data_IF_866926235700
#
_entry.id   IF_866926235700
#
_cell.length_a   1.000
_cell.length_b   1.000
_cell.length_c   1.000
_cell.angle_alpha   90.00
_cell.angle_beta   90.00
_cell.angle_gamma   90.00
#
_symmetry.space_group_name_H-M   'P 1'
#
loop_
_entity.id
_entity.type
_entity.pdbx_description
1 polymer ?
#
# COMPACT_ATOMS: atom_id res chain seq x y z
N UNK A 1 -9.06 -3.24 27.68
CA UNK A 1 -8.31 -2.94 26.66
C UNK A 1 -8.19 -3.89 25.52
N UNK A 2 -8.79 -3.79 24.78
CA UNK A 2 -8.93 -4.94 23.65
C UNK A 2 -7.71 -5.85 23.91
N UNK A 3 -7.38 -7.13 23.98
CA UNK A 3 -6.27 -8.34 23.89
C UNK A 3 -5.88 -8.34 22.46
N UNK A 4 -4.76 -7.23 22.08
CA UNK A 4 -4.40 -6.72 20.77
C UNK A 4 -3.81 -7.68 20.37
N UNK A 5 -3.34 -8.44 19.34
CA UNK A 5 -2.53 -9.81 18.89
C UNK A 5 -1.94 -9.34 17.08
N UNK A 6 -2.33 -8.23 16.88
CA UNK A 6 -1.63 -7.75 15.37
C UNK A 6 -1.98 -6.34 15.31
N UNK A 7 -0.83 -6.10 14.97
CA UNK A 7 -0.56 -4.53 14.65
C UNK A 7 -0.14 -4.30 13.67
N UNK A 8 -1.26 -3.64 12.73
CA UNK A 8 -1.09 -3.13 11.13
C UNK A 8 -0.64 -1.94 11.16
N UNK A 9 0.64 -1.28 10.18
CA UNK A 9 0.81 0.08 10.12
C UNK A 9 0.90 0.17 8.69
N UNK A 10 0.74 1.62 8.10
CA UNK A 10 1.17 2.24 6.81
C UNK A 10 2.67 2.16 7.24
N UNK A 11 3.43 2.77 6.18
CA UNK A 11 4.10 3.16 6.43
C UNK A 11 5.08 4.53 6.20
N UNK A 12 4.33 5.03 5.24
CA UNK A 12 5.00 6.72 4.29
C UNK A 12 3.85 7.80 4.72
N UNK A 13 4.37 8.34 6.35
CA UNK A 13 3.39 9.36 6.76
C UNK A 13 2.77 8.70 7.91
N UNK A 14 3.10 7.26 8.33
CA UNK A 14 2.49 6.67 9.16
C UNK A 14 3.68 6.07 10.24
N UNK A 15 4.60 5.09 10.00
CA UNK A 15 5.92 4.38 10.44
C UNK A 15 6.70 5.42 10.79
N UNK A 16 7.09 5.61 9.29
CA UNK A 16 7.99 6.82 8.79
C UNK A 16 7.97 7.76 8.90
N UNK A 17 9.11 8.20 9.68
CA UNK A 17 9.18 9.90 9.21
C UNK A 17 9.37 10.99 8.07
N UNK A 18 9.59 12.06 7.98
CA UNK A 18 9.16 12.54 7.33
C UNK A 18 10.55 12.62 6.56
N UNK A 19 11.71 12.04 7.23
CA UNK A 19 13.18 11.27 6.62
C UNK A 19 13.48 9.84 6.33
N UNK A 20 12.20 9.72 6.63
CA UNK A 20 11.82 7.95 5.93
C UNK A 20 12.88 7.24 7.01
N UNK A 21 12.80 7.25 8.36
CA UNK A 21 13.58 6.77 9.54
C UNK A 21 12.17 6.18 10.29
N UNK A 22 12.83 5.64 11.01
CA UNK A 22 12.36 4.67 12.11
C UNK A 22 12.34 5.56 13.42
N UNK A 23 11.46 6.26 14.51
CA UNK A 23 12.19 7.10 14.89
C UNK A 23 12.68 5.86 16.31
N UNK A 24 13.64 6.19 17.38
CA UNK A 24 13.98 5.22 18.48
C UNK A 24 12.91 4.90 19.26
N UNK A 25 12.00 6.05 19.70
CA UNK A 25 10.74 5.52 20.48
C UNK A 25 9.60 4.18 19.53
N UNK A 26 9.79 4.90 18.30
CA UNK A 26 8.47 4.31 17.57
C UNK A 26 9.09 2.67 17.64
N UNK A 27 10.55 2.30 17.26
CA UNK A 27 10.88 1.36 17.38
C UNK A 27 10.78 0.47 18.66
N UNK A 28 11.40 0.99 19.50
CA UNK A 28 11.26 0.60 20.93
C UNK A 28 9.90 0.13 21.53
N UNK A 29 9.00 0.37 21.01
CA UNK A 29 7.10 0.43 21.62
C UNK A 29 7.21 -0.76 20.36
N UNK A 30 7.38 -0.95 19.00
CA UNK A 30 6.95 -2.02 18.42
C UNK A 30 8.08 -3.15 19.18
N UNK A 31 9.07 -3.22 19.44
CA UNK A 31 10.17 -4.45 19.55
C UNK A 31 9.24 -4.92 21.45
N UNK A 32 8.54 -4.00 21.68
CA UNK A 32 8.38 -4.68 23.37
C UNK A 32 6.62 -4.99 22.89
N UNK A 33 5.85 -4.78 22.13
CA UNK A 33 4.84 -5.07 21.51
C UNK A 33 5.11 -6.92 21.11
N UNK A 34 6.19 -6.70 20.11
CA UNK A 34 6.32 -7.79 19.67
C UNK A 34 6.93 -9.04 20.83
N UNK A 35 7.51 -8.67 21.82
CA UNK A 35 8.36 -9.39 23.28
C UNK A 35 6.39 -9.80 23.81
N UNK A 36 5.82 -9.32 23.46
CA UNK A 36 4.39 -9.51 24.19
C UNK A 36 3.98 -10.59 23.19
N UNK A 37 4.66 -10.85 22.01
CA UNK A 37 3.83 -12.37 21.16
C UNK A 37 2.92 -11.52 19.98
N UNK A 38 3.08 -9.94 20.31
CA UNK A 38 2.17 -9.21 19.07
C UNK A 38 2.57 -9.30 17.34
N UNK A 39 1.81 -9.64 16.61
CA UNK A 39 2.81 -9.42 14.73
C UNK A 39 2.55 -8.34 14.85
N UNK A 40 3.29 -8.00 14.61
CA UNK A 40 3.60 -6.45 14.03
C UNK A 40 3.57 -6.58 11.84
N UNK A 41 3.17 -6.06 11.44
CA UNK A 41 2.75 -6.28 10.14
C UNK A 41 2.46 -4.76 9.61
N UNK A 42 3.91 -4.57 8.55
CA UNK A 42 3.50 -3.44 7.74
C UNK A 42 2.94 -3.63 6.60
N UNK A 43 1.79 -2.86 6.29
CA UNK A 43 1.18 -2.72 4.91
C UNK A 43 1.42 -1.65 4.06
N UNK A 44 1.23 -1.90 3.11
CA UNK A 44 2.19 -0.53 2.16
C UNK A 44 1.52 -0.84 0.48
N UNK A 45 1.48 0.21 -0.10
CA UNK A 45 0.97 0.72 -1.59
C UNK A 45 2.32 -0.37 -2.46
N UNK A 46 3.39 -0.39 -1.84
CA UNK A 46 4.66 -0.63 -2.37
C UNK A 46 4.78 -2.09 -2.56
N UNK A 47 5.39 -3.04 -3.22
CA UNK A 47 5.32 -4.35 -3.06
C UNK A 47 6.85 -4.94 -2.33
N UNK A 48 7.01 -6.34 -2.02
CA UNK A 48 7.76 -6.58 -0.68
C UNK A 48 9.04 -5.96 -0.96
N UNK A 49 9.62 -6.09 -1.83
CA UNK A 49 11.52 -5.53 -2.19
C UNK A 49 11.20 -4.42 -2.19
N UNK A 50 10.11 -3.54 -2.50
CA UNK A 50 9.80 -2.07 -2.87
C UNK A 50 10.21 -1.41 -1.58
N UNK A 51 9.63 -2.82 -0.15
CA UNK A 51 9.34 -1.84 0.85
C UNK A 51 11.10 -1.30 1.49
N UNK A 52 11.33 0.13 2.42
CA UNK A 52 12.20 0.17 2.64
C UNK A 52 12.95 -0.80 3.49
N UNK A 53 14.40 -0.59 3.50
CA UNK A 53 15.25 -1.60 3.58
C UNK A 53 15.51 -1.65 5.50
N UNK A 54 15.37 -0.50 6.53
CA UNK A 54 14.59 0.08 7.76
C UNK A 54 13.62 -0.86 8.15
N UNK A 55 11.87 -1.19 7.37
CA UNK A 55 11.25 -1.78 7.73
C UNK A 55 11.26 -3.60 7.34
N UNK A 56 11.93 -3.85 6.53
CA UNK A 56 11.74 -5.18 5.47
C UNK A 56 13.15 -5.92 6.94
N UNK A 57 13.73 -4.79 7.22
CA UNK A 57 15.05 -5.79 8.15
C UNK A 57 14.25 -6.00 9.52
N UNK A 58 13.30 -5.70 10.17
CA UNK A 58 13.13 -5.51 11.45
C UNK A 58 13.02 -7.05 12.11
N UNK A 59 13.37 -7.24 13.26
CA UNK A 59 13.83 -8.52 13.71
C UNK A 59 12.20 -9.08 13.57
N UNK A 60 11.34 -8.35 14.14
CA UNK A 60 10.08 -9.09 14.24
C UNK A 60 8.82 -9.21 13.51
N UNK A 61 9.28 -8.20 12.54
CA UNK A 61 8.70 -8.25 11.16
C UNK A 61 8.36 -9.41 10.24
N UNK A 62 7.33 -10.34 10.86
CA UNK A 62 7.12 -11.60 9.73
C UNK A 62 6.69 -11.67 8.49
N UNK A 63 5.31 -11.06 8.93
CA UNK A 63 4.60 -10.92 7.46
C UNK A 63 4.02 -9.55 7.11
N UNK A 64 4.30 -9.59 5.83
CA UNK A 64 3.68 -7.94 5.81
C UNK A 64 2.26 -7.60 4.25
N UNK A 65 1.73 -6.92 4.60
CA UNK A 65 0.64 -6.70 3.53
C UNK A 65 1.27 -5.55 2.44
N UNK A 66 1.04 -6.37 0.98
CA UNK A 66 1.93 -5.04 0.64
C UNK A 66 1.08 -4.76 -0.66
N UNK A 67 1.26 -4.00 -1.97
CA UNK A 67 0.72 -4.03 -3.10
C UNK A 67 -0.94 -3.01 -2.59
N UNK A 68 -0.90 -2.22 -1.49
CA UNK A 68 -2.25 -2.18 -1.24
C UNK A 68 -3.16 -3.06 -0.65
N UNK A 69 -2.83 -4.28 0.14
CA UNK A 69 -3.24 -5.36 0.08
C UNK A 69 -3.83 -6.42 -0.39
N UNK A 70 -3.24 -6.59 -2.17
CA UNK A 70 -3.32 -7.24 -3.11
C UNK A 70 -2.81 -8.29 -2.79
N UNK A 71 -1.52 -8.32 -1.74
CA UNK A 71 -0.50 -9.77 -1.34
C UNK A 71 -0.40 -9.67 -0.18
N UNK A 72 -0.50 -11.06 0.57
CA UNK A 72 0.26 -11.02 2.02
C UNK A 72 1.64 -11.77 1.91
N UNK A 73 2.44 -11.33 2.73
CA UNK A 73 3.79 -12.13 2.25
C UNK A 73 4.50 -12.81 3.83
N UNK A 74 4.97 -13.61 3.28
CA UNK A 74 5.74 -14.21 4.57
C UNK A 74 7.20 -14.53 4.65
N UNK A 75 7.77 -13.41 4.99
CA UNK A 75 9.31 -13.15 4.94
C UNK A 75 10.38 -14.02 5.43
N UNK A 76 9.57 -14.68 6.78
CA UNK A 76 10.82 -15.78 6.93
C UNK A 76 10.68 -17.45 5.97
N UNK A 77 9.33 -17.25 5.84
CA UNK A 77 9.00 -18.43 5.00
C UNK A 77 9.53 -18.47 3.20
N UNK A 78 9.65 -16.87 2.98
CA UNK A 78 9.71 -16.32 1.29
C UNK A 78 9.17 -16.94 0.03
N UNK A 79 7.31 -16.43 0.55
CA UNK A 79 6.47 -16.88 0.32
C UNK A 79 5.11 -16.17 0.09
N UNK A 80 4.68 -16.14 -1.07
CA UNK A 80 2.94 -15.56 -0.55
C UNK A 80 2.39 -15.86 -0.05
N UNK A 81 1.35 -15.83 0.68
CA UNK A 81 0.25 -16.80 1.57
C UNK A 81 -1.14 -16.55 0.60
N UNK A 82 -1.03 -14.93 0.18
CA UNK A 82 -2.74 -14.51 -0.27
C UNK A 82 -1.79 -13.94 -1.70
N UNK A 83 -2.36 -13.77 -2.81
CA UNK A 83 -2.78 -12.75 -3.85
C UNK A 83 -4.69 -12.09 -3.90
N UNK A 84 -4.72 -11.16 -4.62
CA UNK A 84 -6.06 -10.54 -5.17
C UNK A 84 -5.77 -9.91 -6.12
N UNK A 85 -5.45 -10.36 -7.39
CA UNK A 85 -5.21 -9.64 -8.64
C UNK A 85 -6.12 -9.46 -9.76
N UNK A 86 -6.06 -8.32 -10.69
CA UNK A 86 -7.06 -8.52 -12.04
C UNK A 86 -6.36 -9.51 -12.92
N UNK A 87 -7.47 -10.26 -13.39
CA UNK A 87 -7.24 -11.03 -14.50
C UNK A 87 -6.32 -10.31 -15.42
N UNK A 88 -5.54 -11.56 -16.55
CA UNK A 88 -4.69 -10.91 -17.49
C UNK A 88 -5.90 -10.09 -18.52
N UNK A 89 -6.65 -10.32 -18.72
CA UNK A 89 -8.04 -9.71 -19.63
C UNK A 89 -8.26 -8.70 -19.04
N UNK A 90 -8.54 -8.11 -18.15
CA UNK A 90 -8.80 -6.85 -17.21
C UNK A 90 -7.53 -6.28 -17.13
N UNK A 91 -6.51 -6.65 -16.92
CA UNK A 91 -5.35 -5.90 -17.29
C UNK A 91 -5.30 -5.20 -18.47
N UNK A 92 -5.17 -5.90 -19.59
CA UNK A 92 -5.46 -5.69 -20.44
C UNK A 92 -5.99 -4.33 -21.60
N UNK A 93 -7.11 -5.07 -21.06
CA UNK A 93 -8.60 -3.70 -21.07
C UNK A 93 -8.35 -2.31 -20.67
N UNK A 94 -7.32 -2.58 -19.71
CA UNK A 94 -7.01 -1.09 -18.56
C UNK A 94 -6.25 -0.36 -19.77
N UNK A 95 -5.11 -1.43 -20.41
CA UNK A 95 -3.71 -0.93 -20.55
C UNK A 95 -4.32 -0.40 -22.02
N UNK A 96 -5.15 -0.86 -22.66
CA UNK A 96 -6.25 -0.26 -23.76
C UNK A 96 -6.39 0.99 -23.77
N UNK A 97 -7.18 1.15 -22.49
CA UNK A 97 -8.46 2.42 -22.17
C UNK A 97 -6.89 3.86 -21.70
N UNK A 98 -5.93 3.27 -21.41
CA UNK A 98 -4.80 3.99 -21.06
C UNK A 98 -4.19 5.07 -21.70
N UNK A 99 -4.01 3.53 -23.32
CA UNK A 99 -2.89 4.32 -23.89
C UNK A 99 -3.98 5.14 -24.99
N UNK A 100 -5.27 5.71 -24.75
CA UNK A 100 -6.10 6.94 -25.00
C UNK A 100 -6.29 7.88 -23.85
N UNK A 101 -5.51 8.04 -23.03
CA UNK A 101 -5.02 9.03 -22.36
C UNK A 101 -4.12 9.93 -21.94
N UNK A 102 -3.83 10.90 -21.89
CA UNK A 102 -2.18 11.71 -21.87
C UNK A 102 -1.98 11.29 -20.38
N UNK A 103 -1.29 10.16 -20.10
CA UNK A 103 -0.53 9.52 -18.81
C UNK A 103 0.73 8.84 -19.22
N UNK A 104 1.62 8.95 -17.98
CA UNK A 104 2.22 7.54 -18.08
C UNK A 104 1.74 6.43 -17.39
N UNK A 105 1.94 5.09 -17.56
CA UNK A 105 1.44 4.15 -16.32
C UNK A 105 2.64 2.95 -16.24
N UNK A 106 2.39 2.25 -15.35
CA UNK A 106 3.14 1.09 -15.19
C UNK A 106 2.07 -0.10 -14.25
N UNK A 107 2.54 -1.59 -14.12
CA UNK A 107 1.93 -2.47 -13.41
C UNK A 107 2.43 -3.01 -12.64
N UNK A 108 2.39 -3.50 -11.80
CA UNK A 108 2.86 -4.51 -10.39
C UNK A 108 2.43 -6.20 -11.06
N UNK A 109 3.32 -7.02 -11.22
CA UNK A 109 3.18 -8.28 -11.74
C UNK A 109 4.60 -9.31 -11.47
N UNK A 110 3.78 -10.37 -10.13
CA UNK A 110 4.67 -11.27 -10.02
C UNK A 110 5.86 -10.53 -8.87
N UNK A 111 5.25 -9.51 -8.15
CA UNK A 111 5.69 -8.65 -7.16
C UNK A 111 7.05 -7.95 -7.47
N UNK A 112 7.24 -7.17 -8.44
CA UNK A 112 7.69 -6.58 -9.64
C UNK A 112 6.86 -5.38 -10.06
N UNK A 113 7.68 -4.23 -10.37
CA UNK A 113 7.37 -3.38 -11.33
C UNK A 113 7.65 -3.18 -12.92
N UNK A 114 6.75 -3.10 -13.76
CA UNK A 114 6.97 -3.03 -14.74
C UNK A 114 6.91 -2.10 -15.99
N UNK A 115 7.36 -1.51 -16.82
CA UNK A 115 6.82 -0.11 -17.23
C UNK A 115 7.30 -0.21 -18.98
N UNK A 116 6.62 0.10 -20.09
CA UNK A 116 7.09 0.29 -21.47
C UNK A 116 8.18 1.42 -21.20
N UNK A 117 8.86 1.10 -21.81
CA UNK A 117 10.27 1.77 -22.02
C UNK A 117 10.45 3.40 -22.46
N UNK A 118 9.38 3.62 -24.09
CA UNK A 118 9.11 4.92 -23.74
C UNK A 118 8.06 5.86 -23.18
N UNK A 119 7.17 4.87 -22.25
CA UNK A 119 6.47 5.77 -21.02
C UNK A 119 7.88 5.90 -19.78
N UNK A 120 8.57 4.96 -19.09
CA UNK A 120 9.23 4.95 -18.61
C UNK A 120 11.00 6.36 -18.75
N UNK A 121 10.76 6.25 -20.20
CA UNK A 121 11.89 7.32 -21.02
C UNK A 121 11.23 9.06 -20.49
N UNK A 122 9.97 8.89 -20.57
CA UNK A 122 8.92 10.15 -20.17
C UNK A 122 8.15 10.68 -18.97
N UNK A 123 8.76 9.63 -18.08
CA UNK A 123 8.43 10.12 -16.53
C UNK A 123 8.50 10.93 -15.71
N UNK A 124 9.27 11.67 -16.42
CA UNK A 124 9.92 13.27 -15.96
C UNK A 124 9.25 13.91 -16.27
N UNK A 125 8.37 13.99 -17.19
CA UNK A 125 7.06 15.16 -17.79
C UNK A 125 6.08 15.01 -17.09
N UNK A 126 6.11 14.04 -16.01
CA UNK A 126 4.53 13.57 -15.74
C UNK A 126 4.91 13.54 -14.01
N UNK A 127 5.96 13.34 -13.83
CA UNK A 127 6.51 13.45 -12.15
C UNK A 127 7.38 14.08 -11.94
N UNK A 128 7.09 15.71 -11.43
CA UNK A 128 7.66 16.68 -10.96
C UNK A 128 8.29 16.35 -9.75
N UNK A 129 7.90 15.59 -8.41
CA UNK A 129 8.81 15.14 -7.08
C UNK A 129 9.74 14.63 -7.51
N UNK A 130 10.88 15.06 -7.55
CA UNK A 130 12.27 14.25 -7.66
C UNK A 130 12.58 13.16 -7.03
N UNK A 131 12.11 12.93 -5.14
CA UNK A 131 11.87 11.69 -4.74
C UNK A 131 10.83 10.79 -5.49
N UNK A 132 9.68 11.03 -5.62
CA UNK A 132 8.64 10.37 -6.29
C UNK A 132 9.17 9.58 -7.63
N UNK A 133 9.94 10.29 -8.65
CA UNK A 133 10.37 10.01 -9.56
C UNK A 133 11.40 9.17 -9.52
N UNK A 134 12.31 9.32 -8.76
CA UNK A 134 13.53 8.50 -8.22
C UNK A 134 13.17 7.30 -8.01
N UNK A 135 11.71 7.09 -6.65
CA UNK A 135 11.19 5.85 -6.12
C UNK A 135 10.50 5.35 -7.96
N UNK A 136 10.06 5.67 -8.16
CA UNK A 136 9.21 4.76 -9.93
C UNK A 136 10.38 4.64 -10.68
N UNK A 137 11.29 5.18 -10.91
CA UNK A 137 12.68 4.80 -11.43
C UNK A 137 13.23 3.65 -10.95
N UNK A 138 13.75 3.71 -10.13
CA UNK A 138 13.96 2.91 -8.96
C UNK A 138 13.33 1.00 -8.64
N UNK A 139 12.03 1.56 -8.88
CA UNK A 139 11.24 0.03 -8.07
C UNK A 139 10.56 -0.19 -10.28
N UNK A 140 10.83 0.17 -11.50
CA UNK A 140 10.23 -0.35 -11.93
C UNK A 140 11.81 -0.58 -13.23
N UNK A 141 11.15 -1.62 -13.53
CA UNK A 141 11.97 -2.38 -15.42
C UNK A 141 11.24 -1.93 -16.50
N UNK A 142 12.16 -1.40 -17.11
CA UNK A 142 11.69 -0.75 -18.28
C UNK A 142 11.57 -1.97 -19.52
N UNK A 143 11.32 -2.20 -19.98
CA UNK A 143 10.70 -2.94 -21.00
C UNK A 143 10.03 -2.54 -22.34
N UNK A 144 10.79 -3.19 -23.80
CA UNK A 144 9.62 -2.73 -24.82
C UNK A 144 8.55 -3.79 -25.28
N UNK A 145 7.71 -3.56 -25.67
CA UNK A 145 6.68 -4.28 -26.03
C UNK A 145 6.08 -4.91 -24.78
N UNK A 146 5.95 -4.35 -23.25
CA UNK A 146 5.45 -4.33 -22.35
C UNK A 146 4.03 -5.38 -22.16
N UNK A 147 3.15 -4.75 -22.73
CA UNK A 147 1.90 -5.57 -22.84
C UNK A 147 1.89 -6.54 -23.37
N UNK A 148 2.96 -7.39 -24.65
CA UNK A 148 3.05 -8.48 -24.93
C UNK A 148 3.85 -9.33 -23.78
N UNK A 149 4.75 -8.85 -22.98
CA UNK A 149 5.76 -9.16 -22.12
C UNK A 149 4.38 -9.65 -20.20
N UNK A 150 3.76 -8.50 -20.75
CA UNK A 150 3.04 -8.85 -19.33
C UNK A 150 1.23 -10.21 -19.39
N UNK A 151 1.35 -9.87 -20.60
CA UNK A 151 0.26 -11.42 -21.27
C UNK A 151 1.37 -12.39 -21.46
N UNK A 152 2.29 -12.55 -22.06
CA UNK A 152 3.23 -13.61 -21.75
C UNK A 152 3.25 -14.58 -20.75
N UNK A 153 3.53 -13.78 -19.98
CA UNK A 153 3.76 -14.53 -18.16
C UNK A 153 2.26 -15.48 -18.17
N UNK A 154 1.32 -15.24 -18.34
CA UNK A 154 -0.12 -15.50 -17.93
C UNK A 154 -0.48 -15.80 -16.64
N UNK A 155 0.12 -14.53 -15.99
CA UNK A 155 -0.31 -14.36 -14.50
C UNK A 155 -1.00 -12.86 -14.32
N UNK A 156 -1.97 -13.06 -13.14
CA UNK A 156 -2.79 -11.73 -12.83
C UNK A 156 -2.05 -10.58 -12.55
N UNK A 157 -2.36 -9.06 -12.54
CA UNK A 157 -1.73 -8.21 -12.24
C UNK A 157 -1.95 -7.83 -10.90
N UNK A 158 -1.10 -7.59 -10.12
CA UNK A 158 -1.18 -6.78 -8.64
C UNK A 158 -1.89 -5.45 -8.32
N UNK A 159 -1.45 -4.32 -8.95
CA UNK A 159 -1.74 -3.03 -9.17
C UNK A 159 -1.37 -2.36 -10.77
N UNK A 160 -1.99 -1.54 -11.24
CA UNK A 160 -2.11 -0.75 -12.36
C UNK A 160 -2.31 1.25 -11.36
N UNK A 161 -0.97 1.34 -12.32
CA UNK A 161 -0.91 2.81 -11.00
C UNK A 161 -0.24 3.86 -13.27
N UNK A 162 -1.14 4.76 -12.86
CA UNK A 162 -0.81 6.17 -13.84
C UNK A 162 -0.24 7.68 -13.24
N UNK A 163 0.33 8.34 -14.13
CA UNK A 163 0.39 9.70 -13.61
C UNK A 163 0.06 10.78 -14.57
N UNK A 164 -0.29 11.74 -14.13
CA UNK A 164 -0.90 12.76 -14.54
C UNK A 164 -0.14 13.61 -14.93
N UNK A 165 -0.06 14.56 -15.43
CA UNK A 165 0.84 15.74 -15.83
C UNK A 165 -0.55 16.69 -15.61
N UNK A 166 -1.71 16.58 -15.71
CA UNK A 166 -3.11 17.94 -15.61
C UNK A 166 -3.62 17.08 -14.66
N UNK A 167 -3.89 17.99 -13.75
CA UNK A 167 -4.65 17.86 -12.65
C UNK A 167 -6.27 17.88 -13.12
N UNK A 168 -6.83 18.60 -13.99
CA UNK A 168 -8.00 18.12 -14.05
C UNK A 168 -8.72 17.19 -14.82
N UNK A 169 -7.32 16.66 -15.99
CA UNK A 169 -7.47 15.25 -16.60
C UNK A 169 -7.47 14.51 -15.28
N UNK A 170 -7.21 14.38 -14.90
CA UNK A 170 -7.41 13.36 -13.49
C UNK A 170 -8.55 13.21 -12.85
N UNK A 171 -8.61 14.36 -12.56
CA UNK A 171 -10.42 14.59 -11.83
C UNK A 171 -11.13 14.37 -12.51
N UNK A 172 -11.49 14.15 -14.45
CA UNK A 172 -12.58 13.89 -15.17
C UNK A 172 -11.84 12.33 -14.97
N UNK A 173 -10.82 11.77 -15.21
CA UNK A 173 -10.14 10.43 -15.38
C UNK A 173 -10.98 9.23 -14.39
N UNK A 174 -11.10 9.91 -12.89
CA UNK A 174 -11.36 9.18 -11.51
C UNK A 174 -12.37 8.50 -11.91
N UNK A 175 -14.26 9.27 -12.21
CA UNK A 175 -15.32 8.97 -12.73
C UNK A 175 -15.54 8.05 -13.69
N UNK A 176 -14.37 8.21 -14.72
CA UNK A 176 -14.58 7.63 -15.88
C UNK A 176 -13.70 5.66 -15.65
N UNK A 177 -12.86 6.34 -15.26
CA UNK A 177 -12.53 4.95 -14.39
C UNK A 177 -12.81 3.75 -13.61
N UNK A 178 -14.16 4.12 -13.21
CA UNK A 178 -15.05 3.80 -11.96
C UNK A 178 -15.83 3.41 -12.61
N UNK A 179 -16.32 4.04 -13.83
CA UNK A 179 -17.41 3.54 -14.40
C UNK A 179 -17.12 2.21 -15.66
N UNK A 180 -16.17 3.09 -16.08
CA UNK A 180 -15.57 1.41 -16.92
C UNK A 180 -14.71 0.24 -16.56
N UNK A 181 -14.17 0.22 -15.64
CA UNK A 181 -13.84 -0.76 -14.59
C UNK A 181 -14.69 -1.15 -13.19
N UNK A 182 -16.13 -1.36 -13.52
CA UNK A 182 -16.88 -1.16 -12.13
C UNK A 182 -16.08 -2.94 -11.19
N UNK A 183 -15.35 -3.94 -11.57
CA UNK A 183 -14.70 -4.84 -10.87
C UNK A 183 -13.20 -4.13 -10.00
N UNK A 184 -13.51 -3.03 -10.80
CA UNK A 184 -11.59 -2.92 -9.99
C UNK A 184 -12.10 -1.41 -8.83
N UNK A 185 -11.11 -2.02 -8.18
CA UNK A 185 -10.94 -0.51 -6.85
C UNK A 185 -10.07 0.73 -7.29
N UNK A 186 -10.71 1.81 -7.76
CA UNK A 186 -10.03 2.81 -7.95
C UNK A 186 -9.01 3.25 -6.76
N UNK A 187 -8.00 3.78 -6.87
CA UNK A 187 -7.64 4.87 -5.16
C UNK A 187 -6.06 5.74 -5.95
N UNK A 188 -5.80 6.57 -5.11
CA UNK A 188 -4.97 7.53 -5.06
C UNK A 188 -3.46 6.87 -3.81
N UNK A 189 -2.51 7.27 -3.93
CA UNK A 189 -1.47 7.00 -2.93
C UNK A 189 -1.10 8.44 -2.51
N UNK A 190 -0.86 9.33 -3.88
CA UNK A 190 -0.06 10.76 -4.65
C UNK A 190 -0.83 11.77 -4.98
N UNK A 191 -0.62 12.99 -4.75
CA UNK A 191 -1.79 13.34 -5.49
C UNK A 191 -1.55 13.59 -7.03
N UNK A 192 -1.08 13.27 -7.71
CA UNK A 192 -1.15 13.06 -9.29
C UNK A 192 -1.23 11.48 -9.62
N UNK A 193 -1.29 10.58 -8.87
CA UNK A 193 -1.67 9.51 -9.56
C UNK A 193 -2.84 8.84 -9.49
N UNK A 194 -3.42 7.94 -10.10
CA UNK A 194 -4.21 6.75 -9.72
C UNK A 194 -3.65 5.08 -10.13
N UNK A 195 -5.02 4.32 -9.32
CA UNK A 195 -4.02 3.22 -8.91
C UNK A 195 -5.27 2.29 -9.09
N UNK A 196 -5.41 1.30 -10.19
CA UNK A 196 -6.31 0.24 -10.27
C UNK A 196 -6.06 -1.16 -9.59
N UNK A 197 -6.72 -1.79 -8.76
CA UNK A 197 -6.65 -2.82 -8.09
C UNK A 197 -7.58 -3.66 -8.18
N UNK A 198 -7.58 -4.87 -8.30
CA UNK A 198 -8.70 -5.85 -7.44
C UNK A 198 -9.27 -5.36 -6.44
N UNK A 199 -11.02 -5.81 -7.13
CA UNK A 199 -11.83 -5.07 -5.31
C UNK A 199 -10.97 -5.57 -4.11
N UNK A 200 -10.42 -7.15 -4.44
CA UNK A 200 -10.38 -7.74 -3.13
C UNK A 200 -9.60 -7.16 -2.46
N UNK A 201 -8.43 -6.22 -3.44
CA UNK A 201 -7.51 -5.90 -3.31
C UNK A 201 -6.98 -4.16 -2.36
N UNK A 202 -7.28 -4.53 -1.01
CA UNK A 202 -7.41 -3.45 -0.35
C UNK A 202 -7.04 -3.56 1.32
N UNK A 203 -6.20 -2.74 2.06
CA UNK A 203 -5.44 -3.18 3.21
C UNK A 203 -6.83 -4.09 4.33
N UNK A 204 -7.84 -3.57 4.39
CA UNK A 204 -8.73 -4.11 5.21
C UNK A 204 -9.12 -5.44 4.87
N UNK A 205 -9.15 -5.68 3.58
CA UNK A 205 -9.59 -7.07 3.02
C UNK A 205 -8.59 -8.18 3.47
N UNK A 206 -7.59 -7.31 3.33
CA UNK A 206 -5.92 -7.92 3.68
C UNK A 206 -5.85 -8.67 5.03
N UNK A 207 -6.05 -7.49 5.85
CA UNK A 207 -5.93 -7.62 7.30
C UNK A 207 -6.83 -8.80 7.60
N UNK A 208 -8.24 -8.73 7.29
CA UNK A 208 -9.36 -10.18 7.62
C UNK A 208 -8.47 -11.12 7.20
N UNK A 209 -7.86 -11.13 6.00
CA UNK A 209 -7.47 -12.37 5.70
C UNK A 209 -6.33 -13.39 6.55
N UNK A 210 -5.48 -12.33 6.63
CA UNK A 210 -4.29 -12.70 7.88
C UNK A 210 -4.62 -12.88 9.00
N UNK A 211 -5.62 -12.16 9.62
CA UNK A 211 -6.42 -12.73 10.85
C UNK A 211 -6.97 -14.33 10.46
N UNK A 212 -7.43 -14.83 9.74
CA UNK A 212 -7.63 -16.32 9.36
C UNK A 212 -6.52 -16.96 9.23
N UNK A 213 -5.63 -16.73 8.36
CA UNK A 213 -4.15 -17.18 7.68
C UNK A 213 -3.34 -17.67 9.91
N UNK A 214 -3.58 -16.80 10.88
CA UNK A 214 -2.89 -16.84 11.96
C UNK A 214 -3.80 -17.16 12.91
N UNK A 215 -4.91 -17.50 12.56
CA UNK A 215 -5.80 -17.90 13.79
C UNK A 215 -6.26 -16.58 15.00
N UNK A 216 -5.92 -15.56 14.43
CA UNK A 216 -6.43 -14.68 15.46
C UNK A 216 -7.89 -13.37 15.13
N UNK A 217 -8.53 -13.40 15.85
CA UNK A 217 -9.81 -12.67 16.36
C UNK A 217 -9.88 -11.29 15.81
N UNK A 218 -10.38 -10.81 14.36
CA UNK A 218 -10.53 -9.31 14.25
C UNK A 218 -10.79 -8.39 15.39
N UNK A 219 -11.11 -8.89 16.06
CA UNK A 219 -11.43 -8.00 17.28
C UNK A 219 -10.14 -7.95 18.11
N UNK A 220 -9.19 -8.39 17.82
CA UNK A 220 -7.69 -8.41 18.61
C UNK A 220 -7.03 -7.88 17.55
N UNK A 221 -7.38 -6.96 16.66
CA UNK A 221 -6.27 -5.96 15.68
C UNK A 221 -6.10 -4.68 16.82
N UNK A 222 -4.99 -4.22 16.07
CA UNK A 222 -4.62 -2.39 15.75
C UNK A 222 -4.42 -2.20 14.65
N UNK A 223 -5.14 -0.92 13.72
CA UNK A 223 -4.23 -0.36 12.99
C UNK A 223 -4.15 0.95 12.19
N UNK A 224 -2.85 1.28 12.13
CA UNK A 224 -2.31 2.75 12.11
C UNK A 224 -2.29 3.13 10.76
N UNK A 225 -2.64 4.71 10.30
CA UNK A 225 -2.97 4.88 8.67
C UNK A 225 -2.80 6.67 8.89
N UNK A 226 -2.95 7.01 7.25
CA UNK A 226 -3.07 8.56 7.50
C UNK A 226 -3.39 8.60 5.73
N UNK A 227 -3.39 8.05 4.97
CA UNK A 227 -3.46 8.15 3.91
C UNK A 227 -5.16 7.42 3.41
N UNK A 228 -5.48 7.85 2.19
CA UNK A 228 -7.00 7.13 2.16
C UNK A 228 -7.57 6.13 1.93
N UNK A 229 -5.83 5.31 1.72
CA UNK A 229 -6.05 3.74 1.05
C UNK A 229 -5.90 2.92 2.43
N UNK A 230 -5.67 4.27 3.77
CA UNK A 230 -5.96 2.94 5.51
C UNK A 230 -7.25 3.21 5.89
N UNK A 231 -8.36 4.06 4.96
CA UNK A 231 -9.54 3.95 5.58
C UNK A 231 -10.23 2.61 5.78
N UNK A 232 -10.30 1.25 4.68
CA UNK A 232 -10.85 0.42 5.14
C UNK A 232 -10.05 -0.83 6.53
N UNK A 233 -8.44 0.14 6.29
CA UNK A 233 -8.03 -0.88 7.21
C UNK A 233 -8.19 -0.42 8.89
N UNK A 234 -8.03 0.84 8.82
CA UNK A 234 -8.78 1.68 10.28
C UNK A 234 -10.24 1.28 10.56
N UNK A 235 -10.91 1.01 9.51
CA UNK A 235 -12.48 0.29 9.71
C UNK A 235 -12.53 -0.63 10.00
N UNK A 236 -11.62 -1.63 9.80
CA UNK A 236 -11.92 -3.26 9.91
C UNK A 236 -11.50 -3.72 11.17
N UNK A 237 -9.94 -2.96 11.39
CA UNK A 237 -9.20 -2.68 12.66
C UNK A 237 -10.49 -2.73 14.17
N UNK A 238 -10.11 -3.54 15.14
CA UNK A 238 -11.04 -3.36 16.68
C UNK A 238 -10.74 -1.87 16.70
N UNK A 239 -9.13 -1.65 16.93
CA UNK A 239 -8.76 -0.33 17.18
C UNK A 239 -8.16 0.32 15.66
N UNK A 240 -9.02 0.87 15.08
CA UNK A 240 -8.27 2.23 14.39
C UNK A 240 -7.69 3.43 14.54
N UNK A 241 -6.31 3.86 14.38
CA UNK A 241 -5.56 4.64 14.67
C UNK A 241 -5.20 5.50 13.84
N UNK A 242 -5.42 6.68 13.64
CA UNK A 242 -5.57 7.82 12.39
C UNK A 242 -4.20 8.08 13.04
N UNK A 243 -3.31 8.85 12.34
CA UNK A 243 -2.29 9.70 12.55
C UNK A 243 -2.80 11.37 12.62
N UNK A 244 -2.30 12.37 13.08
CA UNK A 244 -2.28 13.90 13.21
C UNK A 244 -2.48 14.27 11.54
N UNK A 245 -1.15 13.81 11.45
CA UNK A 245 -1.07 14.64 9.85
C UNK A 245 -1.89 13.47 8.59
N UNK A 246 -2.43 12.87 8.83
CA UNK A 246 -3.82 12.29 8.05
C UNK A 246 -4.85 13.16 7.66
N UNK A 247 -4.97 12.49 6.40
CA UNK A 247 -6.13 13.13 6.00
C UNK A 247 -7.66 13.35 6.96
N UNK A 248 -8.32 14.47 6.85
CA UNK A 248 -10.02 14.90 7.22
C UNK A 248 -10.51 13.07 7.72
N UNK A 249 -10.57 12.73 6.44
CA UNK A 249 -11.58 11.55 6.28
C UNK A 249 -10.94 10.17 6.71
N UNK A 250 -10.08 10.07 7.11
CA UNK A 250 -9.04 9.37 7.63
C UNK A 250 -9.29 9.06 9.03
N UNK A 251 -9.28 10.32 9.67
CA UNK A 251 -9.22 10.58 10.87
C UNK A 251 -10.55 10.50 11.07
N UNK A 252 -11.58 10.33 10.52
CA UNK A 252 -13.35 10.70 10.82
C UNK A 252 -13.41 8.57 10.73
N UNK A 253 -12.55 8.26 9.33
CA UNK A 253 -12.72 6.71 9.52
C UNK A 253 -11.93 6.20 11.00
N UNK A 254 -11.40 6.29 11.92
CA UNK A 254 -10.53 6.08 12.86
C UNK A 254 -11.38 5.84 14.28
N UNK A 255 -10.81 5.30 15.04
CA UNK A 255 -11.35 5.38 16.58
C UNK A 255 -10.90 6.41 17.40
N UNK A 256 -9.01 6.49 17.09
CA UNK A 256 -8.37 7.20 17.43
C UNK A 256 -7.70 8.21 17.09
N UNK A 257 -7.04 9.37 17.51
CA UNK A 257 -6.17 10.10 16.41
C UNK A 257 -5.24 10.17 17.19
N UNK A 258 -4.02 9.64 16.44
CA UNK A 258 -2.63 9.95 18.02
C UNK A 258 -1.68 11.04 17.38
N UNK A 259 -0.88 10.87 17.71
CA UNK A 259 0.21 12.66 17.26
C UNK A 259 0.85 12.09 16.01
N UNK A 260 1.70 13.14 15.08
CA UNK A 260 2.23 13.39 13.88
C UNK A 260 3.14 11.55 13.22
N UNK A 261 3.25 11.20 12.76
CA UNK A 261 4.75 10.61 11.90
C UNK A 261 5.97 11.01 12.57
N UNK A 262 6.18 11.93 12.74
CA UNK A 262 7.56 12.69 13.17
C UNK A 262 7.23 13.02 14.61
N UNK A 263 6.73 12.77 15.44
CA UNK A 263 6.07 12.94 17.01
C UNK A 263 5.79 11.35 17.74
N UNK A 264 6.16 10.64 17.27
CA UNK A 264 6.39 9.36 17.79
C UNK A 264 4.55 8.94 17.74
N UNK A 265 3.93 9.26 16.89
CA UNK A 265 2.08 8.97 16.91
C UNK A 265 1.71 7.33 17.53
N UNK A 266 3.11 7.00 16.52
CA UNK A 266 2.66 5.19 16.95
C UNK A 266 3.24 4.59 17.81
N UNK A 267 3.98 4.96 18.47
CA UNK A 267 4.81 4.69 19.83
C UNK A 267 4.01 5.09 21.38
N UNK A 268 2.92 6.05 20.94
CA UNK A 268 2.04 6.78 21.91
C UNK A 268 0.76 6.10 22.32
N UNK A 269 0.29 5.81 20.81
CA UNK A 269 -0.72 4.62 20.89
C UNK A 269 -0.42 3.39 21.28
N UNK A 270 0.53 2.95 20.82
CA UNK A 270 0.98 1.44 21.34
C UNK A 270 1.24 1.11 22.42
N UNK A 271 2.58 2.33 23.17
CA UNK A 271 2.25 2.40 25.31
C UNK A 271 0.55 2.94 25.49
N UNK A 272 -0.26 3.11 24.76
CA UNK A 272 -1.52 3.74 25.71
C UNK A 272 -2.13 2.32 25.83
N UNK A 273 -2.40 1.48 24.55
CA UNK A 273 -3.23 0.35 24.29
C UNK A 273 -2.67 -1.17 24.36
N UNK A 274 -1.62 -1.59 24.54
CA UNK A 274 -1.15 -2.26 24.65
C UNK A 274 -0.04 -2.77 25.00
N UNK A 275 1.21 -1.68 25.89
CA UNK A 275 1.74 -1.52 26.98
C UNK A 275 1.57 -1.03 28.10
#
# INVERSE_FOLDING_TARGET
MPDIKIIVLDLDGTLLTSDKKISPRNYAALEQAAEKGIHIVPSTGRFYDGMPAVVRELPFVRYAITVNGAEIYDAREDRVLHRAEMTPAQADEVFAFLDTLPVVYDCYQDGWGWMEKSLYDRAGDFIEDPKVLSMVKDLRTPVEGFRELIRSRNRGVQKIQMFFKDMDKRAESLPLLRQRFPGLNVTSSITNNLELNSLEAHKGVALLKLCRILGVDPTQTMAFGDGLNDITMLRTAALGVAMDNAYPEVKEAANFVTDTNDHDGVAKAIEQFCL
#
